data_IF_860197943418
#
_entry.id   IF_860197943418
#
_cell.length_a   1.000
_cell.length_b   1.000
_cell.length_c   1.000
_cell.angle_alpha   90.00
_cell.angle_beta   90.00
_cell.angle_gamma   90.00
#
_symmetry.space_group_name_H-M   'P 1'
#
loop_
_entity.id
_entity.type
_entity.pdbx_description
1 polymer ?
#
# COMPACT_ATOMS: atom_id res chain seq x y z
N UNK A 1 -1.30 5.90 -10.21
CA UNK A 1 -1.40 5.08 -10.66
C UNK A 1 -1.05 4.61 -9.22
N UNK A 2 -1.19 2.82 -10.04
CA UNK A 2 -1.02 2.23 -7.95
C UNK A 2 0.17 1.79 -8.00
N UNK A 3 0.49 1.39 -6.73
CA UNK A 3 1.44 0.54 -6.12
C UNK A 3 1.49 -0.54 -5.75
N UNK A 4 1.83 -1.46 -6.17
CA UNK A 4 1.97 -2.51 -5.63
C UNK A 4 2.89 -3.16 -4.73
N UNK A 5 2.99 -4.00 -3.59
CA UNK A 5 4.10 -4.93 -3.00
C UNK A 5 4.31 -6.25 -4.11
N UNK A 6 5.35 -6.65 -3.87
CA UNK A 6 5.75 -8.22 -4.66
C UNK A 6 4.51 -9.29 -4.28
N UNK A 7 4.19 -9.06 -3.20
CA UNK A 7 3.13 -9.91 -2.74
C UNK A 7 1.69 -9.40 -2.93
N UNK A 8 1.49 -8.23 -4.21
CA UNK A 8 0.62 -7.68 -4.41
C UNK A 8 -0.49 -7.00 -3.78
N UNK A 9 0.05 -6.46 -2.47
CA UNK A 9 -0.40 -5.72 -1.64
C UNK A 9 -0.32 -4.52 -2.17
N UNK A 10 -1.74 -3.46 -1.63
CA UNK A 10 -1.55 -2.00 -2.47
C UNK A 10 -1.20 -0.50 -1.32
N UNK A 11 0.19 -0.82 -1.73
CA UNK A 11 1.05 0.10 -1.17
C UNK A 11 0.67 1.62 -1.18
N UNK A 12 0.13 2.08 -1.77
CA UNK A 12 -0.38 3.19 -2.25
C UNK A 12 -0.77 3.83 -3.62
N UNK A 13 -1.09 4.83 -4.21
CA UNK A 13 -1.64 5.53 -5.17
C UNK A 13 -0.80 6.83 -5.37
N UNK A 14 -0.83 7.35 -6.70
CA UNK A 14 -0.76 8.96 -7.38
C UNK A 14 -1.74 9.46 -8.29
N UNK A 15 -2.25 10.68 -7.97
CA UNK A 15 -2.73 10.86 -9.10
C UNK A 15 -2.54 12.39 -8.69
N UNK A 16 -2.09 13.39 -10.13
CA UNK A 16 -1.81 14.69 -10.14
C UNK A 16 -0.74 14.63 -9.52
N UNK A 17 -0.36 15.93 -8.27
CA UNK A 17 0.26 15.97 -7.77
C UNK A 17 0.47 15.02 -6.27
N UNK A 18 -0.49 14.28 -5.98
CA UNK A 18 -0.93 14.20 -4.77
C UNK A 18 -0.43 12.21 -4.59
N UNK A 19 0.26 12.07 -3.55
CA UNK A 19 0.59 10.55 -4.03
C UNK A 19 -0.34 10.00 -1.70
N UNK A 20 -0.77 9.07 -2.04
CA UNK A 20 -1.70 8.04 -0.54
C UNK A 20 -0.77 7.21 -0.28
N UNK A 21 -0.42 7.21 0.78
CA UNK A 21 0.38 5.71 1.32
C UNK A 21 -0.32 4.71 2.11
N UNK A 22 -0.87 3.89 2.18
CA UNK A 22 -2.12 2.84 3.08
C UNK A 22 -0.57 1.71 3.56
N UNK A 23 0.30 1.34 3.20
CA UNK A 23 1.54 0.43 3.66
C UNK A 23 2.80 1.10 3.72
N UNK A 24 3.85 1.95 4.75
CA UNK A 24 4.64 1.76 4.95
C UNK A 24 6.17 1.15 5.09
N UNK A 25 6.93 1.31 4.66
CA UNK A 25 8.74 0.16 5.06
C UNK A 25 8.71 1.45 5.98
N UNK A 26 8.99 0.95 7.72
CA UNK A 26 9.67 1.29 8.62
C UNK A 26 11.12 1.28 9.00
N UNK A 27 11.44 0.43 8.40
CA UNK A 27 12.80 -0.17 8.74
C UNK A 27 13.52 0.94 7.60
N UNK A 28 15.09 1.05 8.06
CA UNK A 28 15.80 1.91 7.04
C UNK A 28 17.34 1.66 6.94
N UNK A 29 17.61 1.94 5.57
CA UNK A 29 19.24 1.63 5.36
C UNK A 29 19.44 0.38 4.19
N UNK A 30 19.55 -1.19 5.31
CA UNK A 30 20.52 -1.54 4.60
C UNK A 30 19.44 -3.23 3.93
N UNK A 31 20.23 -4.17 3.75
CA UNK A 31 19.08 -4.98 3.18
C UNK A 31 18.19 -5.63 4.13
N UNK A 32 17.69 -5.33 5.22
CA UNK A 32 17.48 -5.17 6.62
C UNK A 32 15.97 -4.55 6.00
N UNK A 33 15.62 -3.64 4.78
CA UNK A 33 14.52 -2.82 4.56
C UNK A 33 14.14 -3.96 3.85
N UNK A 34 14.43 -5.14 3.13
CA UNK A 34 13.55 -6.48 2.19
C UNK A 34 13.31 -7.32 3.58
N UNK A 35 13.69 -7.47 4.69
CA UNK A 35 13.85 -8.37 5.52
C UNK A 35 12.38 -8.04 6.34
N UNK A 36 11.90 -6.80 6.52
CA UNK A 36 10.87 -6.17 7.24
C UNK A 36 9.80 -5.96 6.84
N UNK A 37 8.54 -6.47 7.00
CA UNK A 37 6.99 -6.17 6.45
C UNK A 37 6.81 -4.87 6.56
N UNK A 38 5.89 -4.83 5.54
CA UNK A 38 5.39 -3.29 5.26
C UNK A 38 4.13 -3.27 6.15
N UNK A 39 4.20 -2.04 6.77
CA UNK A 39 3.00 -1.58 8.52
C UNK A 39 2.27 -1.06 7.38
N UNK A 40 0.75 -1.55 7.60
CA UNK A 40 -0.73 -1.20 7.41
C UNK A 40 -0.51 0.23 7.88
N UNK A 41 -1.31 0.99 7.43
CA UNK A 41 -1.54 2.15 8.44
C UNK A 41 -3.14 2.35 8.82
N UNK A 42 -3.22 2.80 9.65
CA UNK A 42 -5.01 3.32 9.71
C UNK A 42 -5.25 4.34 9.07
N UNK A 43 -4.53 5.56 9.80
CA UNK A 43 -4.20 6.61 9.11
C UNK A 43 -3.16 6.56 7.58
N UNK A 44 -4.10 6.89 6.90
CA UNK A 44 -2.66 6.83 5.57
C UNK A 44 -2.16 8.00 5.34
N UNK A 45 -1.07 8.34 5.14
CA UNK A 45 -0.05 9.16 5.05
C UNK A 45 -0.39 10.26 3.37
N UNK A 46 -0.44 11.32 3.71
CA UNK A 46 -0.50 12.16 2.18
C UNK A 46 0.34 13.21 2.04
N UNK A 47 1.07 13.35 0.73
CA UNK A 47 2.09 14.34 0.37
C UNK A 47 1.47 14.49 -0.84
N UNK A 48 1.84 16.28 -0.95
CA UNK A 48 1.29 16.79 -2.56
C UNK A 48 3.32 16.89 -2.78
N UNK A 49 3.51 15.84 -4.03
CA UNK A 49 5.03 15.84 -4.73
C UNK A 49 5.57 17.08 -5.04
N UNK A 50 4.40 17.90 -5.38
CA UNK A 50 4.89 19.30 -6.13
C UNK A 50 5.74 19.83 -5.00
N UNK A 51 5.07 19.67 -3.74
CA UNK A 51 5.79 21.00 -2.32
C UNK A 51 6.76 20.29 -1.92
N UNK A 52 6.46 18.46 -2.01
CA UNK A 52 7.56 17.47 -0.82
C UNK A 52 7.35 16.53 -1.85
N UNK A 53 8.24 16.55 -2.54
CA UNK A 53 8.93 15.52 -3.56
C UNK A 53 9.53 14.35 -2.86
N UNK A 54 9.80 14.72 -1.97
CA UNK A 54 11.01 13.54 -0.79
C UNK A 54 9.69 12.96 0.16
N UNK A 55 8.57 13.41 0.27
CA UNK A 55 7.70 12.68 1.37
C UNK A 55 8.12 12.86 2.94
N UNK A 56 8.91 14.37 2.84
CA UNK A 56 9.21 14.68 4.35
C UNK A 56 8.73 14.82 5.30
N UNK A 57 7.52 15.62 4.98
CA UNK A 57 7.00 16.70 5.91
C UNK A 57 6.50 16.00 6.87
N UNK A 58 5.84 14.72 7.03
CA UNK A 58 5.69 13.94 8.00
C UNK A 58 6.54 13.42 8.81
N UNK A 59 8.07 13.69 9.14
CA UNK A 59 9.18 13.74 9.42
C UNK A 59 9.56 15.18 10.33
N UNK A 60 9.64 16.13 9.33
CA UNK A 60 10.79 17.39 9.49
C UNK A 60 9.23 18.86 9.83
N UNK A 61 8.39 19.00 9.48
CA UNK A 61 7.03 19.43 9.29
C UNK A 61 6.26 19.62 10.95
N UNK A 62 6.46 20.61 11.31
CA UNK A 62 5.36 20.75 12.78
C UNK A 62 4.20 21.15 12.53
N UNK A 63 3.34 21.80 11.01
CA UNK A 63 2.11 21.99 10.82
C UNK A 63 1.84 20.92 9.75
N UNK A 64 2.39 19.34 9.89
CA UNK A 64 2.03 18.80 8.43
C UNK A 64 1.01 18.42 9.26
N UNK A 65 0.31 17.46 10.48
CA UNK A 65 -0.61 17.41 10.85
C UNK A 65 -2.03 18.24 10.51
N UNK A 66 -1.65 19.50 10.78
CA UNK A 66 -2.58 20.56 10.93
C UNK A 66 -3.23 20.27 9.16
N UNK A 67 -2.45 20.53 8.60
CA UNK A 67 -2.34 20.64 6.50
C UNK A 67 -2.52 18.92 6.69
N UNK A 68 -2.68 18.15 6.75
CA UNK A 68 -3.01 16.97 6.40
C UNK A 68 -4.94 16.78 7.19
N UNK A 69 -5.12 17.55 8.19
CA UNK A 69 -6.81 17.31 8.48
C UNK A 69 -7.65 18.12 7.53
N UNK A 70 -6.59 19.27 6.87
CA UNK A 70 -7.41 20.23 6.37
C UNK A 70 -7.69 19.68 4.89
N UNK A 71 -6.78 18.65 4.58
CA UNK A 71 -6.52 18.21 3.24
C UNK A 71 -7.16 16.77 3.29
N UNK A 72 -7.86 16.13 4.20
CA UNK A 72 -8.26 14.48 4.84
C UNK A 72 -9.14 14.12 3.84
N UNK A 73 -9.96 14.83 3.31
CA UNK A 73 -10.87 14.53 1.72
C UNK A 73 -9.85 13.93 0.60
N UNK A 74 -9.22 14.16 0.68
CA UNK A 74 -7.85 13.92 -0.37
C UNK A 74 -8.32 12.46 -0.59
N UNK A 75 -7.24 11.81 1.07
CA UNK A 75 -7.32 10.35 1.71
C UNK A 75 -8.73 9.38 0.98
N UNK A 76 -9.58 10.09 1.57
CA UNK A 76 -10.79 9.58 0.82
C UNK A 76 -11.47 9.46 -0.46
N UNK A 77 -10.95 10.61 -1.23
CA UNK A 77 -11.14 10.33 -2.90
C UNK A 77 -10.12 9.38 -3.42
N UNK A 78 -8.64 9.20 -2.41
CA UNK A 78 -8.05 8.03 -3.13
C UNK A 78 -8.31 6.66 -3.09
N UNK A 79 -9.55 6.56 -1.80
CA UNK A 79 -10.02 4.85 -1.57
C UNK A 79 -10.73 4.99 -2.85
N UNK A 80 -11.44 6.05 -3.00
CA UNK A 80 -12.31 5.83 -4.62
C UNK A 80 -11.74 5.16 -5.96
N UNK A 81 -10.42 6.11 -5.90
CA UNK A 81 -9.41 6.13 -7.32
C UNK A 81 -9.23 4.50 -7.23
N UNK A 82 -8.69 3.97 -6.28
CA UNK A 82 -8.02 2.53 -6.26
C UNK A 82 -9.79 1.71 -5.99
N UNK A 83 -11.11 1.76 -5.41
CA UNK A 83 -11.93 1.05 -5.62
C UNK A 83 -12.37 0.69 -7.76
N UNK A 84 -12.41 1.53 -8.33
CA UNK A 84 -12.33 1.68 -9.66
C UNK A 84 -11.44 0.93 -10.12
N UNK A 85 -10.03 1.33 -9.65
CA UNK A 85 -9.14 0.28 -10.28
C UNK A 85 -9.18 -1.39 -10.25
N UNK A 86 -9.71 -1.21 -8.93
CA UNK A 86 -10.19 -3.05 -8.48
C UNK A 86 -11.43 -3.32 -9.60
N UNK A 87 -12.46 -2.36 -9.79
CA UNK A 87 -13.31 -2.87 -10.55
C UNK A 87 -13.33 -3.04 -11.83
N UNK A 88 -11.87 -2.64 -12.47
CA UNK A 88 -11.47 -3.26 -13.91
C UNK A 88 -10.90 -4.67 -13.64
N UNK A 89 -10.49 -5.26 -12.60
CA UNK A 89 -10.33 -6.30 -12.58
C UNK A 89 -11.56 -7.49 -12.78
N UNK A 90 -13.12 -7.07 -12.98
CA UNK A 90 -14.13 -7.73 -13.44
C UNK A 90 -14.05 -8.21 -14.94
N UNK A 91 -13.36 -7.14 -15.91
CA UNK A 91 -13.23 -7.29 -17.27
C UNK A 91 -11.60 -7.92 -17.30
N UNK A 92 -10.33 -7.39 -16.42
CA UNK A 92 -9.26 -7.99 -16.53
C UNK A 92 -8.72 -8.59 -15.69
N UNK A 93 -9.53 -10.01 -15.14
CA UNK A 93 -9.31 -10.64 -13.70
C UNK A 93 -7.62 -11.19 -13.84
N UNK A 94 -7.04 -11.40 -12.48
CA UNK A 94 -5.87 -12.03 -12.21
C UNK A 94 -5.47 -12.90 -12.67
N UNK A 95 -4.25 -13.34 -13.78
CA UNK A 95 -4.29 -14.46 -14.21
C UNK A 95 -2.92 -15.31 -13.04
N UNK A 96 -2.81 -15.25 -12.36
CA UNK A 96 -2.06 -15.85 -11.24
C UNK A 96 -2.46 -15.43 -9.78
N UNK A 97 -2.36 -16.70 -8.81
CA UNK A 97 -2.34 -15.98 -7.21
C UNK A 97 -0.56 -15.22 -6.91
N UNK A 98 -0.69 -13.95 -6.56
CA UNK A 98 0.35 -13.39 -6.22
C UNK A 98 1.77 -14.19 -5.21
N UNK A 99 2.45 -13.80 -5.99
CA UNK A 99 3.43 -14.43 -4.93
C UNK A 99 3.40 -14.08 -3.30
N UNK A 100 4.07 -15.50 -2.70
CA UNK A 100 3.87 -14.98 -1.39
C UNK A 100 5.50 -15.44 -0.64
N UNK A 101 5.61 -14.49 0.37
CA UNK A 101 7.12 -14.99 0.73
C UNK A 101 7.48 -15.54 2.13
N UNK A 102 5.88 -16.14 2.46
CA UNK A 102 5.53 -16.46 3.97
C UNK A 102 5.08 -18.07 3.36
N UNK A 103 5.15 -18.84 4.13
CA UNK A 103 4.74 -20.54 4.14
C UNK A 103 3.09 -20.99 3.38
N UNK A 104 2.50 -19.80 3.26
CA UNK A 104 1.21 -19.49 3.13
C UNK A 104 0.59 -20.84 1.96
N UNK A 105 1.17 -21.09 0.99
CA UNK A 105 0.85 -21.88 -0.29
C UNK A 105 1.53 -23.10 0.07
N UNK A 106 2.28 -23.54 1.13
CA UNK A 106 2.74 -24.72 1.89
C UNK A 106 1.45 -25.48 2.90
N UNK A 107 1.34 -24.08 4.04
CA UNK A 107 0.10 -24.66 4.57
C UNK A 107 -1.26 -25.40 3.83
N UNK A 108 -1.69 -24.05 2.67
CA UNK A 108 -2.72 -24.41 1.88
C UNK A 108 -2.87 -25.92 1.51
N UNK A 109 -1.68 -26.47 0.48
CA UNK A 109 -1.40 -27.75 0.22
C UNK A 109 -1.54 -28.78 1.29
N UNK A 110 -1.11 -28.47 2.50
CA UNK A 110 -1.13 -29.47 3.80
C UNK A 110 -2.77 -29.66 3.85
N UNK A 111 -3.56 -28.37 4.00
CA UNK A 111 -4.61 -28.72 4.65
C UNK A 111 -5.83 -29.14 3.33
N UNK A 112 -5.53 -28.54 2.05
CA UNK A 112 -6.14 -29.65 1.04
C UNK A 112 -5.59 -31.12 0.70
N UNK A 113 -4.45 -31.42 1.34
CA UNK A 113 -4.23 -33.34 1.77
C UNK A 113 -5.02 -33.44 2.78
N UNK A 114 -4.98 -32.97 3.46
CA UNK A 114 -5.50 -33.69 5.15
C UNK A 114 -7.78 -33.47 4.72
N UNK A 115 -7.73 -32.46 4.59
CA UNK A 115 -9.19 -32.41 4.27
C UNK A 115 -9.58 -33.09 2.78
N UNK A 116 -8.92 -34.48 2.88
CA UNK A 116 -9.60 -35.69 1.48
C UNK A 116 -9.52 -36.72 2.42
N UNK A 117 -9.13 -36.92 3.52
CA UNK A 117 -9.06 -38.24 4.26
C UNK A 117 -10.36 -37.69 5.79
#
# INVERSE_FOLDING_TARGET
>A
MVYFSDDCDVLGIRFDNWKIVFMEQRAQGTLGLWAEPFTALRLPKLFNLRTDPFERADITSNTYWDWFLDHDYIAIYGTFITSQFLETFKEFPPRQEPASFTIDHAVAKLHAFLAKD
#
